data_IF_448101827599
#
_entry.id   IF_448101827599
#
_cell.length_a   1.000
_cell.length_b   1.000
_cell.length_c   1.000
_cell.angle_alpha   90.00
_cell.angle_beta   90.00
_cell.angle_gamma   90.00
#
_symmetry.space_group_name_H-M   'P 1'
#
loop_
_entity.id
_entity.type
_entity.pdbx_description
1 polymer ?
#
# COMPACT_ATOMS: atom_id res chain seq x y z
N UNK A 1 -10.57 20.28 40.91
CA UNK A 1 -9.85 18.90 40.64
C UNK A 1 -10.62 17.69 39.44
N UNK A 2 -11.56 17.97 39.68
CA UNK A 2 -12.58 17.54 38.40
C UNK A 2 -12.43 17.98 36.99
N UNK A 3 -11.60 19.09 37.06
CA UNK A 3 -10.92 19.36 35.84
C UNK A 3 -9.72 18.75 35.05
N UNK A 4 -8.99 18.58 36.09
CA UNK A 4 -7.78 17.31 36.32
C UNK A 4 -7.84 16.32 36.61
N UNK A 5 -8.62 15.34 36.90
CA UNK A 5 -8.96 14.15 36.11
C UNK A 5 -9.26 13.95 35.18
N UNK A 6 -10.19 14.28 34.56
CA UNK A 6 -10.12 14.77 33.45
C UNK A 6 -9.88 14.81 32.22
N UNK A 7 -8.93 15.94 32.47
CA UNK A 7 -7.29 16.32 31.76
C UNK A 7 -6.22 15.07 31.52
N UNK A 8 -5.86 13.88 32.97
CA UNK A 8 -5.16 13.13 33.01
C UNK A 8 -5.85 12.27 31.86
N UNK A 9 -6.79 11.83 31.69
CA UNK A 9 -7.68 11.01 31.25
C UNK A 9 -7.74 11.31 29.49
N UNK A 10 -8.04 12.44 29.10
CA UNK A 10 -8.03 13.09 27.85
C UNK A 10 -6.42 12.50 27.61
N UNK A 11 -5.27 12.58 27.80
CA UNK A 11 -4.05 12.73 27.64
C UNK A 11 -3.79 11.25 27.54
N UNK A 12 -4.20 10.18 28.37
CA UNK A 12 -4.01 8.79 28.24
C UNK A 12 -4.70 8.43 26.74
N UNK A 13 -6.08 9.09 26.82
CA UNK A 13 -6.76 8.45 25.46
C UNK A 13 -5.92 9.10 24.27
N UNK A 14 -5.55 10.31 24.25
CA UNK A 14 -4.68 10.53 22.85
C UNK A 14 -3.56 9.88 22.51
N UNK A 15 -2.66 9.79 23.78
CA UNK A 15 -1.73 8.85 23.63
C UNK A 15 -1.78 7.38 23.01
N UNK A 16 -3.23 6.53 23.09
CA UNK A 16 -3.27 5.61 22.29
C UNK A 16 -4.25 5.70 21.30
N UNK A 17 -4.45 7.05 21.16
CA UNK A 17 -5.11 7.19 19.59
C UNK A 17 -3.85 7.34 18.60
N UNK A 18 -3.10 7.82 19.31
CA UNK A 18 -1.85 8.18 18.14
C UNK A 18 -0.98 6.71 18.19
N UNK A 19 -0.95 6.36 18.59
CA UNK A 19 -0.23 4.80 19.42
C UNK A 19 -1.05 4.33 18.00
N UNK A 20 -2.69 3.59 17.93
CA UNK A 20 -3.16 2.64 17.02
C UNK A 20 -2.91 4.14 15.58
N UNK A 21 -2.87 5.10 15.60
CA UNK A 21 -3.07 5.74 14.07
C UNK A 21 -1.70 5.07 13.69
N UNK A 22 -0.22 5.71 13.98
CA UNK A 22 0.64 5.43 14.28
C UNK A 22 0.69 3.79 13.11
N UNK A 23 0.13 2.98 13.83
CA UNK A 23 0.28 1.29 13.40
C UNK A 23 -0.63 1.12 12.24
N UNK A 24 -1.96 1.74 12.16
CA UNK A 24 -2.67 1.79 10.85
C UNK A 24 -2.11 2.53 9.77
N UNK A 25 -0.98 3.38 10.09
CA UNK A 25 -0.55 4.20 8.40
C UNK A 25 0.24 3.47 7.78
N UNK A 26 0.29 3.41 6.09
CA UNK A 26 0.72 2.77 5.03
C UNK A 26 1.99 3.43 5.39
N UNK A 27 3.49 2.19 5.05
CA UNK A 27 4.26 1.90 5.66
C UNK A 27 5.31 3.00 4.26
N UNK A 28 6.54 3.55 4.74
CA UNK A 28 6.84 4.44 3.43
C UNK A 28 8.10 3.34 2.98
N UNK A 29 8.12 3.61 1.49
CA UNK A 29 9.42 2.94 0.44
C UNK A 29 10.38 3.81 0.96
N UNK A 30 12.13 3.04 1.34
CA UNK A 30 12.93 3.61 1.75
C UNK A 30 13.87 3.92 0.50
N UNK A 31 13.64 2.35 -0.18
CA UNK A 31 14.60 2.71 -1.10
C UNK A 31 13.88 1.81 -2.64
N UNK A 32 14.14 1.62 -3.62
CA UNK A 32 13.90 0.65 -4.76
C UNK A 32 14.90 0.88 -5.63
N UNK A 33 15.53 -0.53 -6.45
CA UNK A 33 15.96 -0.51 -7.71
C UNK A 33 15.54 -2.05 -7.98
N UNK A 34 16.47 -2.02 -9.37
CA UNK A 34 15.93 -3.64 -9.65
C UNK A 34 16.08 -4.64 -8.82
N UNK A 35 14.42 -4.87 -8.93
CA UNK A 35 14.69 -6.61 -8.07
C UNK A 35 14.63 -6.12 -6.49
N UNK A 36 14.33 -5.04 -6.53
CA UNK A 36 14.65 -4.57 -4.24
C UNK A 36 13.91 -3.50 -4.25
N UNK A 37 13.07 -3.90 -2.95
CA UNK A 37 12.47 -2.86 -2.62
C UNK A 37 12.14 -3.16 -0.85
N UNK A 38 12.76 -1.49 -0.08
CA UNK A 38 13.00 -1.37 1.28
C UNK A 38 12.02 -0.87 1.89
N UNK A 39 11.28 -1.74 2.73
CA UNK A 39 9.83 -0.54 2.97
C UNK A 39 10.30 -0.47 4.71
N UNK A 40 9.72 0.33 5.32
CA UNK A 40 9.94 1.10 6.46
C UNK A 40 9.58 -0.13 7.84
N UNK A 41 9.65 -0.77 8.52
CA UNK A 41 9.49 -1.26 9.38
C UNK A 41 9.96 -3.16 9.12
N UNK A 42 10.21 -3.19 7.92
CA UNK A 42 10.68 -4.54 7.37
C UNK A 42 12.29 -4.81 7.73
N UNK A 43 13.20 -5.75 7.93
CA UNK A 43 14.38 -6.11 8.32
C UNK A 43 14.40 -6.23 6.78
N UNK A 44 14.08 -6.91 5.91
CA UNK A 44 14.26 -7.76 5.01
C UNK A 44 13.74 -7.06 3.59
N UNK A 45 14.86 -7.01 2.63
CA UNK A 45 13.84 -6.57 1.24
C UNK A 45 12.76 -7.48 0.37
N UNK A 46 12.16 -6.69 -0.37
CA UNK A 46 11.10 -7.40 -1.19
C UNK A 46 11.46 -7.38 -2.44
N UNK A 47 11.15 -8.35 -3.25
CA UNK A 47 11.38 -8.28 -4.67
C UNK A 47 10.00 -7.62 -5.53
N UNK A 48 9.06 -7.96 -5.09
CA UNK A 48 7.68 -7.94 -5.56
C UNK A 48 6.83 -7.32 -4.14
N UNK A 49 6.19 -6.46 -3.95
CA UNK A 49 5.47 -5.89 -2.17
C UNK A 49 4.20 -6.01 -2.18
N UNK A 50 3.32 -6.16 -1.45
CA UNK A 50 2.03 -5.10 -1.42
C UNK A 50 2.22 -4.43 0.12
N UNK A 51 1.68 -3.39 -0.44
CA UNK A 51 1.61 -2.41 0.82
C UNK A 51 0.38 -1.80 1.09
N UNK A 52 -0.14 -1.61 2.68
CA UNK A 52 -1.13 -1.19 2.95
C UNK A 52 -1.07 -0.86 4.20
N UNK A 53 -2.53 0.17 4.44
CA UNK A 53 -2.48 0.59 5.83
C UNK A 53 -1.96 -0.30 7.14
N UNK A 54 -1.35 -0.34 8.36
CA UNK A 54 -0.86 -1.14 8.76
C UNK A 54 0.25 -2.25 8.73
N UNK A 55 0.74 -2.45 7.35
CA UNK A 55 2.02 -2.89 7.21
C UNK A 55 2.17 -3.54 5.48
N UNK A 56 2.61 -4.46 5.74
CA UNK A 56 3.17 -5.14 3.98
C UNK A 56 3.72 -6.52 4.04
N UNK A 57 3.75 -6.84 3.37
CA UNK A 57 4.00 -8.45 2.62
C UNK A 57 4.61 -8.84 1.49
N UNK A 58 4.97 -10.05 0.89
CA UNK A 58 5.54 -10.12 -0.32
C UNK A 58 4.35 -10.37 -0.85
N UNK A 59 4.43 -9.92 -2.33
CA UNK A 59 3.62 -10.13 -3.54
C UNK A 59 3.50 -11.23 -4.03
N UNK A 60 3.48 -12.90 -3.65
CA UNK A 60 3.30 -13.61 -4.33
C UNK A 60 2.35 -14.17 -5.17
N UNK A 61 2.94 -13.61 -7.00
CA UNK A 61 1.76 -13.62 -8.08
C UNK A 61 1.23 -15.52 -7.95
N UNK A 62 1.67 -16.38 -7.56
CA UNK A 62 1.31 -18.01 -7.63
C UNK A 62 -0.25 -17.56 -7.11
N UNK A 63 -0.23 -17.28 -6.02
CA UNK A 63 -1.25 -16.90 -5.10
C UNK A 63 -2.65 -16.49 -5.87
N UNK A 64 -2.72 -15.54 -6.58
CA UNK A 64 -3.04 -15.14 -7.23
C UNK A 64 -3.59 -15.23 -8.59
N UNK A 65 -2.80 -16.00 -9.20
CA UNK A 65 -2.63 -16.25 -10.84
C UNK A 65 -1.91 -15.11 -11.60
N UNK A 66 -1.67 -14.21 -10.72
CA UNK A 66 -1.21 -12.97 -11.53
C UNK A 66 0.17 -12.99 -12.70
N UNK A 67 0.14 -13.10 -13.41
CA UNK A 67 1.47 -12.58 -14.47
C UNK A 67 1.54 -11.77 -15.33
N UNK A 68 2.51 -11.49 -16.06
CA UNK A 68 2.96 -10.16 -17.01
C UNK A 68 1.54 -9.32 -17.91
N UNK A 69 0.82 -11.36 -18.81
CA UNK A 69 -0.38 -11.10 -18.56
C UNK A 69 -1.38 -12.00 -18.55
N UNK A 70 -2.43 -11.93 -17.94
CA UNK A 70 -3.28 -10.79 -17.39
C UNK A 70 -2.74 -9.80 -16.80
N UNK A 71 -2.13 -9.66 -16.15
CA UNK A 71 -1.88 -8.90 -15.20
C UNK A 71 -2.72 -8.85 -13.45
N UNK A 72 -2.55 -7.78 -13.48
CA UNK A 72 -2.62 -7.32 -12.18
C UNK A 72 -4.27 -7.97 -11.23
N UNK A 73 -4.33 -9.22 -10.97
CA UNK A 73 -5.66 -9.61 -10.42
C UNK A 73 -6.64 -9.06 -9.64
N UNK A 74 -7.91 -9.27 -9.72
CA UNK A 74 -8.71 -8.39 -8.76
C UNK A 74 -8.55 -8.99 -7.24
N UNK A 75 -8.07 -10.66 -7.41
CA UNK A 75 -7.56 -10.69 -5.53
C UNK A 75 -6.39 -9.72 -5.39
N UNK A 76 -5.36 -9.23 -5.99
CA UNK A 76 -4.18 -8.91 -5.59
C UNK A 76 -5.12 -6.95 -5.07
N UNK A 77 -5.80 -6.86 -5.53
CA UNK A 77 -6.04 -5.34 -5.09
C UNK A 77 -7.28 -5.56 -4.09
N UNK A 78 -7.86 -6.78 -3.82
CA UNK A 78 -9.01 -6.80 -3.02
C UNK A 78 -8.19 -6.71 -1.49
N UNK A 79 -7.00 -7.13 -1.28
CA UNK A 79 -6.52 -7.31 -0.29
C UNK A 79 -5.94 -6.40 -0.01
N UNK A 80 -5.31 -5.07 -0.74
CA UNK A 80 -5.47 -3.83 0.05
C UNK A 80 -6.77 -3.18 0.43
N UNK A 81 -7.80 -3.51 -0.17
CA UNK A 81 -8.78 -2.78 0.30
C UNK A 81 -9.46 -3.42 1.79
N UNK A 82 -8.94 -5.04 1.95
CA UNK A 82 -9.47 -5.45 3.50
C UNK A 82 -8.75 -4.95 4.24
N UNK A 83 -7.58 -4.30 4.20
CA UNK A 83 -6.62 -3.24 5.14
C UNK A 83 -6.95 -2.18 5.07
N UNK A 84 -7.74 -1.63 4.43
CA UNK A 84 -8.40 -0.41 4.66
C UNK A 84 -7.98 0.73 3.88
N UNK A 85 -7.09 0.30 2.49
CA UNK A 85 -6.88 1.26 1.37
C UNK A 85 -7.78 1.95 1.02
N UNK A 86 -7.82 3.09 0.76
CA UNK A 86 -8.72 4.30 0.02
C UNK A 86 -8.42 4.99 -1.28
N UNK A 87 -6.94 4.55 -1.28
CA UNK A 87 -6.61 5.10 -2.82
C UNK A 87 -5.71 3.98 -3.01
N UNK A 88 -5.31 3.66 -4.09
CA UNK A 88 -4.24 2.67 -4.97
C UNK A 88 -3.33 2.97 -5.85
N UNK A 89 -2.03 2.57 -5.37
CA UNK A 89 -1.21 2.72 -6.79
C UNK A 89 -0.75 1.42 -7.12
N UNK A 90 -0.35 1.09 -8.39
CA UNK A 90 -0.29 -0.30 -8.95
C UNK A 90 0.81 0.12 -9.85
N UNK A 91 2.24 -0.77 -9.46
CA UNK A 91 3.47 -0.61 -10.59
C UNK A 91 3.57 -1.51 -11.40
N UNK A 92 3.50 -0.69 -12.56
CA UNK A 92 3.98 -2.16 -13.89
C UNK A 92 4.93 -2.45 -14.16
N UNK A 93 5.76 -2.83 -13.20
CA UNK A 93 7.00 -3.01 -13.56
C UNK A 93 8.24 -1.47 -13.90
N UNK A 94 9.60 -1.82 -13.73
CA UNK A 94 10.16 -0.78 -14.28
C UNK A 94 10.14 -0.64 -16.25
N UNK A 95 10.14 -1.60 -16.90
CA UNK A 95 9.60 -1.48 -18.05
C UNK A 95 8.33 -1.88 -18.31
N UNK A 96 7.20 -1.56 -17.65
CA UNK A 96 5.99 -1.53 -17.82
C UNK A 96 5.61 -3.04 -18.35
N UNK A 97 5.70 -3.30 -18.38
CA UNK A 97 5.41 -5.45 -18.50
C UNK A 97 4.66 -6.08 -18.29
N UNK A 98 3.99 -5.37 -16.66
CA UNK A 98 2.76 -5.81 -16.21
C UNK A 98 1.56 -5.42 -16.23
N UNK A 99 0.23 -5.85 -17.09
CA UNK A 99 -0.78 -5.46 -17.34
C UNK A 99 -1.54 -5.23 -15.83
N UNK A 100 -2.34 -4.23 -16.24
CA UNK A 100 -3.84 -4.55 -15.58
C UNK A 100 -5.10 -4.00 -16.27
N UNK A 101 -5.62 -5.24 -15.90
CA UNK A 101 -6.97 -5.93 -16.32
C UNK A 101 -8.08 -4.84 -16.62
N UNK A 102 -8.85 -4.67 -17.48
CA UNK A 102 -10.33 -3.52 -17.75
C UNK A 102 -11.27 -4.17 -16.35
N UNK A 103 -10.76 -5.57 -16.18
CA UNK A 103 -11.96 -5.94 -15.09
C UNK A 103 -11.70 -5.50 -13.57
N UNK A 104 -10.30 -5.66 -13.52
CA UNK A 104 -9.30 -5.29 -12.55
C UNK A 104 -9.77 -3.31 -12.45
N UNK A 105 -9.44 -2.53 -12.87
CA UNK A 105 -9.33 -1.37 -13.07
C UNK A 105 -11.44 -0.80 -12.67
N UNK A 106 -12.08 -1.89 -13.50
CA UNK A 106 -13.64 -1.82 -13.20
C UNK A 106 -14.02 -1.87 -11.87
N UNK A 107 -13.33 -3.20 -11.18
CA UNK A 107 -13.69 -3.53 -10.10
C UNK A 107 -13.49 -2.43 -9.02
N UNK A 108 -12.34 -1.44 -9.17
CA UNK A 108 -11.69 -0.52 -8.13
C UNK A 108 -12.91 0.82 -8.51
N UNK A 109 -13.22 1.53 -9.50
CA UNK A 109 -13.84 2.11 -10.30
C UNK A 109 -15.51 2.07 -9.51
N UNK A 110 -16.47 0.52 -9.40
CA UNK A 110 -17.78 0.66 -8.96
C UNK A 110 -16.98 0.62 -7.59
N UNK A 111 -15.94 0.67 -6.81
CA UNK A 111 -16.46 0.68 -5.14
C UNK A 111 -16.11 2.30 -4.97
N UNK A 112 -15.36 3.48 -6.31
CA UNK A 112 -15.30 4.67 -5.90
C UNK A 112 -13.57 4.42 -5.07
N UNK A 113 -12.99 4.05 -5.35
CA UNK A 113 -11.36 3.99 -5.27
C UNK A 113 -10.24 4.33 -6.32
N UNK A 114 -9.93 5.67 -6.14
CA UNK A 114 -9.02 6.28 -6.76
C UNK A 114 -8.04 5.49 -7.10
N UNK A 115 -7.47 5.18 -8.31
CA UNK A 115 -6.41 4.15 -8.95
C UNK A 115 -5.34 5.10 -9.67
N UNK A 116 -3.90 4.88 -9.42
CA UNK A 116 -2.93 5.12 -10.15
C UNK A 116 -1.66 4.48 -10.76
N UNK A 117 -1.83 4.19 -11.84
CA UNK A 117 -1.00 3.35 -12.38
C UNK A 117 0.09 3.72 -13.24
N UNK A 118 1.18 3.44 -12.60
CA UNK A 118 2.26 3.99 -12.99
C UNK A 118 3.58 2.86 -13.36
N UNK A 119 4.69 3.40 -14.20
CA UNK A 119 6.14 2.63 -13.61
C UNK A 119 6.35 2.55 -12.34
N UNK A 120 7.21 1.63 -12.20
CA UNK A 120 7.75 1.49 -10.30
C UNK A 120 8.08 2.64 -9.77
N UNK A 121 9.12 3.07 -10.25
CA UNK A 121 10.26 4.46 -9.75
C UNK A 121 8.99 5.54 -9.94
N UNK A 122 7.85 5.79 -10.63
CA UNK A 122 7.11 6.87 -10.39
C UNK A 122 6.07 6.91 -9.26
N UNK A 123 5.49 4.95 -9.39
CA UNK A 123 4.85 4.23 -8.48
C UNK A 123 5.01 4.51 -7.18
N UNK A 124 6.40 4.46 -6.83
CA UNK A 124 6.87 4.91 -5.58
C UNK A 124 6.77 5.94 -5.04
N UNK A 125 7.42 6.97 -5.97
CA UNK A 125 7.21 8.14 -5.48
C UNK A 125 5.93 8.77 -4.97
N UNK A 126 4.65 8.85 -5.97
CA UNK A 126 3.68 8.76 -5.43
C UNK A 126 3.16 8.02 -4.41
N UNK A 127 3.31 6.79 -4.28
CA UNK A 127 3.16 6.07 -2.77
C UNK A 127 3.46 6.57 -1.84
N UNK A 128 4.69 7.14 -1.68
CA UNK A 128 5.45 7.60 -0.54
C UNK A 128 4.30 9.04 -0.16
N UNK A 129 4.31 9.72 -1.20
CA UNK A 129 3.28 10.96 -0.92
C UNK A 129 2.09 10.67 -0.76
N UNK A 130 1.17 10.05 -0.83
CA UNK A 130 -0.07 9.51 -0.12
C UNK A 130 0.07 9.23 0.85
N UNK A 131 1.10 8.18 0.60
CA UNK A 131 1.32 7.71 2.76
C UNK A 131 1.44 8.78 3.51
N UNK A 132 2.03 9.72 3.39
CA UNK A 132 2.10 10.81 4.14
C UNK A 132 0.82 11.14 4.77
N UNK A 133 -0.49 11.38 3.88
CA UNK A 133 -1.51 11.70 4.73
C UNK A 133 -2.73 10.88 4.31
N UNK A 134 -2.69 9.65 3.67
CA UNK A 134 -3.70 9.06 3.19
C UNK A 134 -3.77 7.45 3.39
N UNK A 135 -4.49 6.50 3.53
CA UNK A 135 -4.88 5.11 3.86
C UNK A 135 -4.60 4.89 2.51
N UNK A 136 -3.08 4.39 1.90
CA UNK A 136 -2.71 4.58 0.48
C UNK A 136 -2.14 2.82 0.65
N UNK A 137 -2.89 2.17 -0.13
CA UNK A 137 -2.27 0.73 -0.73
C UNK A 137 -1.68 0.69 -2.08
N UNK A 138 -0.46 -0.46 -2.29
CA UNK A 138 0.11 -0.09 -3.18
C UNK A 138 0.37 -1.42 -3.70
N UNK A 139 1.14 -2.21 -4.82
CA UNK A 139 1.34 -3.13 -5.35
C UNK A 139 2.50 -2.70 -6.22
N UNK A 140 3.28 -3.67 -5.55
CA UNK A 140 5.07 -3.02 -6.76
C UNK A 140 5.47 -4.04 -6.94
N UNK A 141 6.21 -4.18 -7.96
CA UNK A 141 6.77 -4.92 -9.05
C UNK A 141 7.91 -4.50 -9.59
N UNK A 142 9.00 -5.13 -8.88
CA UNK A 142 10.53 -3.81 -9.06
C UNK A 142 11.74 -4.52 -10.03
N UNK A 143 11.22 -6.20 -10.76
CA UNK A 143 11.84 -6.05 -12.47
C UNK A 143 10.66 -5.47 -13.62
N UNK A 144 11.18 -6.12 -14.83
CA UNK A 144 10.49 -5.72 -16.09
C UNK A 144 8.69 -5.64 -15.97
#
# INVERSE_FOLDING_TARGET
MLALAEFECDLSLTHEYLMTKRSNRSPQINHVSWGRLEVEGEAEPYKDAKLFPGGSHEWNWRETGTAHRPGIQISDVQELLDHGSKVVVLSRGMAECLHVPRETLDFLKERQIPVHVLPTQHAVALYNKLAQTEPVGGLFHTTC
#
